data_IF_756369343100
#
_entry.id   IF_756369343100
#
_cell.length_a   1.000
_cell.length_b   1.000
_cell.length_c   1.000
_cell.angle_alpha   90.00
_cell.angle_beta   90.00
_cell.angle_gamma   90.00
#
_symmetry.space_group_name_H-M   'P 1'
#
loop_
_entity.id
_entity.type
_entity.pdbx_description
1 polymer ?
#
# COMPACT_ATOMS: atom_id res chain seq x y z
N UNK A 1 -4.60 6.15 -2.30
CA UNK A 1 -4.70 6.75 -0.99
C UNK A 1 -2.72 5.94 -0.87
N UNK A 2 -1.95 6.19 -0.25
CA UNK A 2 -0.97 6.10 0.14
C UNK A 2 -0.58 6.20 1.79
N UNK A 3 0.20 4.67 2.23
CA UNK A 3 0.48 4.25 3.58
C UNK A 3 1.23 4.11 3.59
N UNK A 4 2.18 3.71 4.55
CA UNK A 4 3.55 3.20 4.94
C UNK A 4 3.00 2.42 6.03
N UNK A 5 3.71 1.16 6.78
CA UNK A 5 3.74 0.57 8.08
C UNK A 5 4.75 -0.02 8.77
N UNK A 6 5.99 0.11 9.41
CA UNK A 6 6.60 -0.73 9.88
C UNK A 6 6.16 -2.01 10.90
N UNK A 7 7.06 -3.23 10.58
CA UNK A 7 6.45 -4.18 11.63
C UNK A 7 7.58 -5.27 11.65
N UNK A 8 7.50 -6.04 12.67
CA UNK A 8 8.62 -7.21 13.08
C UNK A 8 8.51 -8.17 11.85
N UNK A 9 7.23 -8.28 11.49
CA UNK A 9 6.64 -9.52 10.30
C UNK A 9 7.89 -9.49 9.70
N UNK A 10 8.67 -10.79 9.19
CA UNK A 10 9.48 -10.98 7.68
C UNK A 10 8.90 -10.64 6.65
N UNK A 11 9.09 -10.00 5.84
CA UNK A 11 8.94 -9.64 4.12
C UNK A 11 8.11 -10.80 3.71
N UNK A 12 8.17 -12.17 3.88
CA UNK A 12 7.43 -12.92 3.84
C UNK A 12 6.14 -13.73 4.62
N UNK A 13 6.35 -13.56 5.93
CA UNK A 13 4.35 -13.69 6.13
C UNK A 13 4.17 -12.18 6.27
N UNK A 14 4.31 -11.00 5.85
CA UNK A 14 3.63 -9.98 5.44
C UNK A 14 2.94 -10.35 3.75
N UNK A 15 3.75 -10.58 2.78
CA UNK A 15 3.13 -11.16 1.40
C UNK A 15 2.37 -12.03 1.67
N UNK A 16 2.26 -13.39 2.50
CA UNK A 16 1.15 -14.43 2.71
C UNK A 16 0.41 -13.39 3.44
N UNK A 17 0.41 -12.99 4.48
CA UNK A 17 -0.92 -12.43 5.03
C UNK A 17 -1.43 -11.30 4.19
N UNK A 18 -1.11 -10.50 3.17
CA UNK A 18 -1.32 -9.50 2.40
C UNK A 18 -2.44 -10.54 1.09
N UNK A 19 -1.84 -11.79 1.02
CA UNK A 19 -2.53 -12.91 -0.20
C UNK A 19 -4.10 -12.86 0.72
N UNK A 20 -3.64 -13.39 1.90
CA UNK A 20 -4.75 -14.23 2.34
C UNK A 20 -6.23 -12.99 2.67
N UNK A 21 -5.20 -11.98 3.57
CA UNK A 21 -6.46 -10.67 3.79
C UNK A 21 -7.03 -10.38 2.93
N UNK A 22 -6.90 -9.91 1.58
CA UNK A 22 -6.82 -8.88 0.30
C UNK A 22 -7.52 -10.18 -0.68
N UNK A 23 -6.86 -11.34 -1.11
CA UNK A 23 -7.51 -12.08 -1.80
C UNK A 23 -8.93 -12.76 -1.77
N UNK A 24 -8.91 -14.09 -2.37
CA UNK A 24 -10.70 -13.98 -3.14
C UNK A 24 -11.72 -14.52 -1.93
N UNK A 25 -10.74 -15.02 -0.73
CA UNK A 25 -11.29 -15.62 0.55
C UNK A 25 -11.96 -14.21 1.41
N UNK A 26 -11.14 -13.47 1.52
CA UNK A 26 -11.70 -12.28 2.18
C UNK A 26 -12.32 -11.08 1.50
N UNK A 27 -11.32 -10.25 1.10
CA UNK A 27 -12.07 -8.66 0.70
C UNK A 27 -12.81 -9.22 -1.15
N UNK A 28 -11.90 -10.34 -1.58
CA UNK A 28 -12.39 -10.66 -2.54
C UNK A 28 -11.54 -10.21 -4.08
N UNK A 29 -10.40 -9.85 -3.94
CA UNK A 29 -9.47 -9.17 -4.38
C UNK A 29 -8.46 -10.04 -5.62
N UNK A 30 -8.52 -10.42 -6.95
CA UNK A 30 -7.87 -10.95 -7.61
C UNK A 30 -6.23 -10.42 -8.00
N UNK A 31 -5.15 -11.43 -7.43
CA UNK A 31 -3.98 -11.41 -7.76
C UNK A 31 -3.36 -10.89 -9.04
N UNK A 32 -3.24 -9.66 -9.73
CA UNK A 32 -2.63 -9.00 -10.77
C UNK A 32 -1.40 -9.18 -11.36
N UNK A 33 -0.26 -9.07 -10.11
CA UNK A 33 0.65 -8.90 -10.11
C UNK A 33 1.46 -9.52 -8.48
N UNK A 34 2.70 -10.60 -9.08
CA UNK A 34 3.16 -10.90 -7.61
C UNK A 34 5.12 -10.58 -8.08
N UNK A 35 5.55 -10.21 -6.93
CA UNK A 35 6.67 -10.67 -6.88
C UNK A 35 7.62 -10.90 -5.70
N UNK A 36 8.84 -11.61 -5.68
CA UNK A 36 9.47 -11.46 -4.57
C UNK A 36 9.58 -10.52 -3.01
N UNK A 37 8.70 -9.41 -3.73
CA UNK A 37 9.02 -8.04 -2.55
C UNK A 37 7.20 -7.10 -2.32
N UNK A 38 6.50 -7.88 -3.41
CA UNK A 38 5.63 -7.15 -3.46
C UNK A 38 4.08 -7.92 -4.46
N UNK A 39 2.71 -7.26 -3.93
CA UNK A 39 1.95 -7.71 -4.73
C UNK A 39 1.06 -6.85 -5.12
N UNK A 40 0.07 -6.89 -6.05
CA UNK A 40 -0.89 -6.20 -6.46
C UNK A 40 -2.15 -7.22 -6.76
N UNK A 41 -3.03 -6.55 -5.72
CA UNK A 41 -4.61 -6.87 -6.28
C UNK A 41 -5.84 -5.95 -6.88
N UNK A 42 -6.61 -6.82 -7.50
CA UNK A 42 -7.82 -5.86 -8.40
C UNK A 42 -8.98 -6.25 -8.48
N UNK A 43 -9.93 -5.57 -8.11
CA UNK A 43 -11.23 -5.94 -7.72
C UNK A 43 -12.60 -4.72 -7.28
N UNK A 44 -13.67 -5.18 -7.50
CA UNK A 44 -14.62 -3.95 -6.81
C UNK A 44 -14.54 -2.51 -7.71
N UNK A 45 -13.63 -1.98 -8.77
CA UNK A 45 -13.01 -1.24 -8.98
C UNK A 45 -12.41 -0.35 -8.02
N UNK A 46 -11.48 -1.01 -8.08
CA UNK A 46 -10.45 -0.51 -7.60
C UNK A 46 -8.68 -1.46 -6.97
N UNK A 47 -8.03 -1.47 -6.30
CA UNK A 47 -6.98 -2.06 -5.95
C UNK A 47 -6.11 -1.67 -4.57
N UNK A 48 -5.53 -2.45 -4.41
CA UNK A 48 -4.55 -2.87 -3.60
C UNK A 48 -2.86 -3.46 -4.19
N UNK A 49 -2.03 -2.32 -4.01
CA UNK A 49 -0.41 -2.50 -4.21
C UNK A 49 0.56 -2.68 -2.56
N UNK A 50 0.83 -3.83 -2.49
CA UNK A 50 1.58 -3.69 -1.29
C UNK A 50 3.01 -4.27 -1.88
N UNK A 51 4.00 -2.79 -1.01
CA UNK A 51 5.55 -3.21 -1.73
C UNK A 51 6.35 -3.21 -0.12
N UNK A 52 7.29 -3.91 -0.14
CA UNK A 52 8.19 -4.51 1.09
C UNK A 52 9.26 -4.26 0.82
N UNK A 53 10.14 -3.24 2.24
CA UNK A 53 11.41 -2.72 2.06
C UNK A 53 11.36 -3.86 2.92
N UNK A 54 12.92 -4.73 2.99
CA UNK A 54 12.97 -5.16 3.82
C UNK A 54 14.59 -4.11 4.63
N UNK A 55 15.16 -3.75 5.69
CA UNK A 55 15.51 -3.37 6.59
C UNK A 55 15.87 -4.04 8.04
N UNK A 56 16.20 -2.95 8.89
CA UNK A 56 16.83 -3.47 10.94
C UNK A 56 14.87 -3.62 10.68
N UNK A 57 14.23 -3.44 10.44
CA UNK A 57 12.72 -3.96 10.70
C UNK A 57 11.82 -4.03 9.11
N UNK A 58 10.70 -4.59 8.95
CA UNK A 58 10.16 -4.42 7.66
C UNK A 58 9.13 -3.08 7.60
N UNK A 59 9.63 -2.62 6.26
CA UNK A 59 8.93 -1.63 6.10
C UNK A 59 7.69 -1.73 4.58
N UNK A 60 6.48 -1.30 4.87
CA UNK A 60 5.41 -1.79 4.04
C UNK A 60 4.58 -0.49 3.55
N UNK A 61 5.28 -0.50 2.01
CA UNK A 61 4.26 0.37 1.38
C UNK A 61 3.09 -0.08 0.83
N UNK A 62 1.48 0.46 0.92
CA UNK A 62 0.66 0.48 0.62
C UNK A 62 0.31 1.69 -0.02
N UNK A 63 -0.09 1.32 -1.44
CA UNK A 63 -0.93 1.99 -2.70
C UNK A 63 -2.35 1.51 -2.76
N UNK A 64 -3.62 2.70 -2.68
CA UNK A 64 -4.65 1.97 -2.81
C UNK A 64 -5.82 3.00 -3.30
N UNK A 65 -6.90 2.00 -3.93
CA UNK A 65 -8.03 3.00 -4.49
C UNK A 65 -9.21 2.06 -3.99
N UNK A 66 -10.10 2.58 -3.72
CA UNK A 66 -11.22 2.30 -3.19
C UNK A 66 -11.54 1.65 -1.92
N UNK A 67 -10.16 1.05 -1.21
CA UNK A 67 -10.05 0.02 -0.47
C UNK A 67 -9.62 0.47 0.61
N UNK A 68 -9.78 1.38 0.99
CA UNK A 68 -8.92 2.17 2.35
C UNK A 68 -8.96 1.89 3.62
N UNK A 69 -10.26 1.53 4.26
CA UNK A 69 -10.57 0.47 5.17
C UNK A 69 -10.02 -0.36 5.54
N UNK A 70 -10.37 -1.21 4.36
CA UNK A 70 -9.51 -2.45 4.67
C UNK A 70 -8.29 -2.54 4.55
N UNK A 71 -7.24 -1.63 3.96
CA UNK A 71 -6.11 -1.50 4.21
C UNK A 71 -5.92 -0.72 5.42
N UNK A 72 -6.54 0.13 6.24
CA UNK A 72 -6.44 0.49 7.69
C UNK A 72 -6.94 -0.74 8.70
N UNK A 73 -7.66 -1.44 8.25
CA UNK A 73 -7.53 -3.22 9.14
C UNK A 73 -6.28 -4.01 9.01
N UNK A 74 -5.92 -3.87 8.22
CA UNK A 74 -4.48 -4.73 7.45
C UNK A 74 -3.23 -4.50 8.16
N UNK A 75 -3.16 -2.88 8.15
CA UNK A 75 -2.12 -2.38 8.83
C UNK A 75 -2.11 -2.02 10.62
N UNK A 76 -3.43 -2.52 10.95
CA UNK A 76 -3.26 -2.52 12.27
C UNK A 76 -3.04 -3.93 12.77
N UNK A 77 -3.19 -4.93 12.28
CA UNK A 77 -2.51 -6.16 12.14
C UNK A 77 -1.01 -6.34 12.19
N UNK A 78 -0.55 -5.49 11.72
CA UNK A 78 1.10 -6.13 11.10
C UNK A 78 2.00 -5.04 12.15
N UNK A 79 1.52 -3.55 12.16
CA UNK A 79 2.12 -2.76 12.50
C UNK A 79 2.47 -2.69 14.52
N UNK A 80 3.55 -2.16 14.49
CA UNK A 80 3.66 -2.28 16.03
C UNK A 80 2.80 -1.66 16.58
N UNK A 81 2.54 -2.15 17.93
CA UNK A 81 1.10 -1.54 18.81
C UNK A 81 1.40 -0.23 19.48
N UNK A 82 2.30 0.20 19.34
CA UNK A 82 2.85 1.94 20.00
C UNK A 82 2.76 2.80 18.89
N UNK A 83 3.12 2.67 17.45
CA UNK A 83 3.03 3.41 16.36
C UNK A 83 1.63 3.82 16.32
N UNK A 84 0.62 2.69 15.96
CA UNK A 84 -0.99 3.33 15.56
C UNK A 84 -1.63 3.90 16.53
N UNK A 85 -1.78 3.47 17.81
CA UNK A 85 -2.13 4.50 18.91
C UNK A 85 -1.76 5.34 19.15
N UNK A 86 -0.94 6.21 18.99
CA UNK A 86 -0.54 7.60 18.90
C UNK A 86 -1.03 8.45 17.65
N UNK A 87 -0.73 7.67 16.45
CA UNK A 87 -0.94 8.56 15.33
C UNK A 87 -2.36 8.70 15.13
N UNK A 88 -2.82 7.99 15.64
CA UNK A 88 -4.95 8.10 15.14
C UNK A 88 -5.71 9.22 16.24
N UNK A 89 -4.74 9.49 17.32
CA UNK A 89 -5.05 10.70 18.58
C UNK A 89 -4.65 11.64 17.86
N UNK A 90 -3.43 11.81 16.80
CA UNK A 90 -3.32 13.18 16.35
C UNK A 90 -4.13 13.68 15.08
N UNK A 91 -4.39 12.57 14.15
CA UNK A 91 -5.00 12.91 13.21
C UNK A 91 -6.88 13.36 13.39
N UNK A 92 -7.12 12.97 14.66
CA UNK A 92 -8.65 13.53 15.31
C UNK A 92 -8.62 15.10 15.68
N UNK A 93 -7.91 15.42 15.57
CA UNK A 93 -7.62 16.79 15.39
C UNK A 93 -7.40 17.37 14.07
N UNK A 94 -8.46 17.40 13.23
CA UNK A 94 -8.79 17.92 11.91
C UNK A 94 -8.48 19.54 12.17
N UNK A 95 -7.63 20.08 11.45
CA UNK A 95 -8.11 21.58 10.91
C UNK A 95 -8.89 21.71 9.77
N UNK A 96 -9.91 21.85 9.63
CA UNK A 96 -10.74 22.44 8.35
C UNK A 96 -10.07 23.93 7.72
N UNK A 97 -10.25 23.30 6.38
CA UNK A 97 -10.32 24.21 5.46
C UNK A 97 -8.50 24.87 4.92
N UNK A 98 -8.22 24.83 3.97
CA UNK A 98 -7.77 25.62 3.23
C UNK A 98 -7.30 25.21 1.74
N UNK A 99 -8.27 26.07 0.88
CA UNK A 99 -8.00 25.41 -0.57
C UNK A 99 -7.06 26.32 -0.90
N UNK A 100 -6.19 25.58 -2.18
CA UNK A 100 -5.33 26.61 -3.29
C UNK A 100 -4.83 25.43 -4.15
N UNK A 101 -5.13 25.68 -5.01
CA UNK A 101 -4.85 24.88 -6.54
C UNK A 101 -3.29 25.48 -7.21
N UNK A 102 -2.97 25.03 -8.12
CA UNK A 102 -1.42 24.41 -8.47
C UNK A 102 -0.78 25.37 -8.64
N UNK A 103 0.97 25.03 -8.49
CA UNK A 103 1.78 25.83 -8.83
C UNK A 103 3.10 25.09 -9.60
N UNK A 104 2.80 25.28 -10.75
CA UNK A 104 3.95 24.16 -11.20
C UNK A 104 5.64 24.00 -11.00
N UNK A 105 6.03 23.36 -11.29
CA UNK A 105 7.55 23.10 -10.54
C UNK A 105 8.10 21.48 -10.20
N UNK A 106 9.04 21.07 -11.10
CA UNK A 106 9.69 19.59 -9.91
C UNK A 106 9.16 18.35 -10.93
N UNK A 107 10.23 18.08 -11.52
CA UNK A 107 10.75 16.43 -11.65
C UNK A 107 9.95 15.48 -11.93
N UNK A 108 9.56 14.80 -12.77
CA UNK A 108 9.02 13.14 -13.59
C UNK A 108 9.39 12.25 -12.05
N UNK A 109 8.71 11.71 -11.02
CA UNK A 109 8.33 10.98 -10.38
C UNK A 109 7.68 10.14 -10.80
N UNK A 110 7.93 9.29 -11.81
CA UNK A 110 7.29 8.50 -12.57
C UNK A 110 6.90 7.51 -11.39
N UNK A 111 5.48 7.03 -10.70
CA UNK A 111 4.99 6.24 -10.38
C UNK A 111 6.07 4.83 -10.92
N UNK A 112 6.32 3.87 -9.89
CA UNK A 112 7.34 2.58 -9.88
C UNK A 112 6.26 1.63 -10.74
N UNK A 113 5.11 1.61 -10.50
CA UNK A 113 4.37 1.12 -11.66
C UNK A 113 4.48 1.46 -13.27
N UNK A 114 5.03 2.63 -13.63
CA UNK A 114 4.90 2.91 -15.04
C UNK A 114 6.10 2.39 -15.59
N UNK A 115 7.38 1.24 -14.59
CA UNK A 115 8.23 0.53 -14.87
C UNK A 115 8.31 -0.29 -15.72
N UNK A 116 7.49 -0.96 -14.62
CA UNK A 116 6.80 -2.71 -14.73
C UNK A 116 6.16 -3.19 -15.52
N UNK A 117 5.14 -1.97 -15.96
CA UNK A 117 4.44 -2.11 -17.22
C UNK A 117 4.95 -2.41 -18.63
N UNK A 118 5.79 -1.89 -18.59
CA UNK A 118 6.41 -1.58 -20.03
C UNK A 118 7.51 -2.55 -20.81
N UNK A 119 7.99 -3.56 -19.80
CA UNK A 119 9.01 -4.45 -20.21
C UNK A 119 8.34 -5.62 -21.09
N UNK A 120 7.12 -5.69 -21.27
CA UNK A 120 6.49 -6.77 -21.91
C UNK A 120 5.84 -6.64 -23.48
N UNK A 121 6.31 -4.95 -23.89
CA UNK A 121 5.83 -4.44 -25.48
C UNK A 121 7.17 -4.22 -26.33
N UNK A 122 7.53 -4.95 -25.90
CA UNK A 122 9.25 -4.59 -27.15
C UNK A 122 9.56 -6.40 -27.77
N UNK A 123 8.90 -7.23 -27.94
CA UNK A 123 9.20 -7.94 -29.28
C UNK A 123 8.04 -8.42 -30.32
N UNK A 124 8.58 -7.80 -31.52
CA UNK A 124 7.69 -8.27 -32.48
C UNK A 124 9.36 -7.15 -33.48
#
# INVERSE_FOLDING_TARGET
>A
MRYEVTTSWTPEEVLEYALDYFGPGQTGLEVTSRTAQGIVLQGGGGYVAVQIQAAANTTVDIETREWDYPVHQFMARIGRRRWWSNWWRRRSKTPETTSQAPTSGTVDHQPIFTILNNRDQNLS
#
